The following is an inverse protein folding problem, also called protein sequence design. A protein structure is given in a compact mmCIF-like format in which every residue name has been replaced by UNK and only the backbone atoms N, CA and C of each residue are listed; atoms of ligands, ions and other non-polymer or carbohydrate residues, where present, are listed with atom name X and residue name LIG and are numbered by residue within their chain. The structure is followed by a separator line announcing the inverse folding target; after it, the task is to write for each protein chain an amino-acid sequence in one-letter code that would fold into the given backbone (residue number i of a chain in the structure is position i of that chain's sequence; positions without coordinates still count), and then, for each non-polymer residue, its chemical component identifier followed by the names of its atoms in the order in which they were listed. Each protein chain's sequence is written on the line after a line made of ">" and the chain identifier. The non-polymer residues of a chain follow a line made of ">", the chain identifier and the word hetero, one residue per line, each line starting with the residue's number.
data_IF_275758876827
#
_entry.id   IF_275758876827
#
_cell.length_a   1.000
_cell.length_b   1.000
_cell.length_c   1.000
_cell.angle_alpha   90.00
_cell.angle_beta   90.00
_cell.angle_gamma   90.00
#
_symmetry.space_group_name_H-M   'P 1'
#
loop_
_entity.id
_entity.type
_entity.pdbx_description
1 polymer ?
#
# COMPACT_ATOMS: atom_id res chain seq x y z
N UNK A 1 8.65 6.09 23.90
CA UNK A 1 8.31 6.58 22.63
C UNK A 1 9.66 6.47 21.78
N UNK A 2 10.21 6.82 21.48
CA UNK A 2 10.95 6.47 20.26
C UNK A 2 11.62 5.17 19.40
N UNK A 3 11.89 4.50 21.06
CA UNK A 3 12.00 3.04 20.39
C UNK A 3 11.17 2.08 19.76
N UNK A 4 9.58 2.80 19.81
CA UNK A 4 8.60 1.57 19.15
C UNK A 4 8.46 2.36 17.54
N UNK A 5 8.53 3.65 17.61
CA UNK A 5 8.50 3.95 16.00
C UNK A 5 9.82 3.44 15.47
N UNK A 6 11.10 3.19 15.74
CA UNK A 6 12.02 2.45 15.19
C UNK A 6 11.79 1.23 15.20
N UNK A 7 11.30 0.33 16.22
CA UNK A 7 10.78 -0.64 16.11
C UNK A 7 9.86 -1.11 14.83
N UNK A 8 8.44 -0.21 14.66
CA UNK A 8 7.68 -0.55 13.75
C UNK A 8 8.11 0.02 12.32
N UNK A 9 8.83 0.97 12.22
CA UNK A 9 9.45 1.43 10.67
C UNK A 9 10.29 -0.24 10.48
N UNK A 10 11.24 -0.34 11.36
CA UNK A 10 12.54 -1.85 10.81
C UNK A 10 11.28 -2.83 10.70
N UNK A 11 9.85 -2.84 11.33
CA UNK A 11 9.37 -4.00 10.86
C UNK A 11 8.09 -3.83 9.37
N UNK A 12 8.00 -2.55 8.94
CA UNK A 12 7.35 -2.30 7.83
C UNK A 12 8.42 -2.13 6.93
N UNK A 13 9.87 -1.70 6.77
CA UNK A 13 10.74 -1.80 5.67
C UNK A 13 11.35 -3.49 5.88
N UNK A 14 11.30 -4.15 6.76
CA UNK A 14 11.83 -5.26 6.65
C UNK A 14 9.90 -6.24 5.50
N UNK A 15 9.16 -5.90 6.32
CA UNK A 15 8.05 -6.25 5.61
C UNK A 15 7.83 -5.97 3.77
N UNK A 16 8.01 -4.64 3.48
CA UNK A 16 8.64 -4.25 2.16
C UNK A 16 9.33 -4.85 1.75
N UNK A 17 10.28 -5.94 1.98
CA UNK A 17 11.13 -6.78 1.08
C UNK A 17 10.13 -8.01 0.43
N UNK A 18 9.03 -8.38 0.76
CA UNK A 18 8.29 -9.41 0.94
C UNK A 18 7.22 -8.83 -0.49
N UNK A 19 7.36 -7.57 -1.00
CA UNK A 19 6.28 -7.05 -1.77
C UNK A 19 7.16 -7.24 -3.02
N UNK A 20 6.16 -7.82 -3.68
CA UNK A 20 6.52 -7.79 -5.69
C UNK A 20 7.15 -6.50 -6.17
N UNK A 21 7.06 -6.58 -7.50
CA UNK A 21 7.92 -4.68 -7.93
C UNK A 21 6.72 -4.70 -8.22
N UNK A 22 5.21 -5.41 -8.68
CA UNK A 22 3.98 -4.99 -9.13
C UNK A 22 3.43 -4.28 -7.92
N UNK A 23 3.36 -4.71 -6.64
CA UNK A 23 3.14 -4.10 -5.38
C UNK A 23 3.79 -2.75 -5.05
N UNK A 24 4.94 -2.74 -5.16
CA UNK A 24 5.87 -1.71 -4.52
C UNK A 24 5.85 -0.19 -5.70
N UNK A 25 5.46 -0.58 -6.89
CA UNK A 25 5.23 0.12 -7.87
C UNK A 25 3.63 0.92 -7.77
N UNK A 26 3.06 -0.24 -7.37
CA UNK A 26 1.51 0.23 -7.22
C UNK A 26 1.68 1.50 -6.09
N UNK A 27 2.29 0.92 -4.91
CA UNK A 27 2.14 2.03 -3.91
C UNK A 27 2.91 3.07 -4.03
N UNK A 28 3.83 3.54 -5.06
CA UNK A 28 4.92 4.02 -5.54
C UNK A 28 3.89 5.47 -6.38
N UNK A 29 2.90 4.99 -7.31
CA UNK A 29 1.79 5.45 -8.01
C UNK A 29 0.95 5.93 -7.11
N UNK A 30 0.69 5.29 -6.22
CA UNK A 30 -0.24 5.79 -5.56
C UNK A 30 0.05 7.25 -4.73
N UNK A 31 1.27 7.31 -3.81
CA UNK A 31 1.68 8.38 -3.65
C UNK A 31 2.42 9.41 -4.21
N UNK A 32 2.38 8.94 -6.06
CA UNK A 32 2.66 10.35 -7.05
C UNK A 32 1.24 10.89 -7.13
N UNK A 33 -0.23 10.40 -7.25
CA UNK A 33 -1.33 10.92 -7.11
C UNK A 33 -1.44 11.64 -6.71
N UNK A 34 -1.56 11.05 -5.00
CA UNK A 34 -1.61 12.22 -3.88
C UNK A 34 -1.08 13.23 -3.93
N UNK A 35 0.11 13.19 -4.14
CA UNK A 35 1.00 14.55 -4.80
C UNK A 35 0.36 15.58 -5.58
N UNK A 36 0.43 14.59 -6.46
CA UNK A 36 0.11 15.78 -7.35
C UNK A 36 -1.48 16.70 -7.32
N UNK A 37 -2.44 15.47 -6.65
CA UNK A 37 -3.92 16.45 -5.78
C UNK A 37 -3.77 16.95 -4.83
N UNK A 38 -2.46 17.32 -4.27
CA UNK A 38 -2.31 17.43 -2.91
C UNK A 38 -2.99 17.61 -1.98
N UNK A 39 -3.14 15.92 -2.13
CA UNK A 39 -4.31 14.93 -0.69
C UNK A 39 -3.61 15.10 0.09
N UNK A 40 -4.20 15.32 1.47
CA UNK A 40 -3.94 14.53 2.32
C UNK A 40 -4.12 13.00 2.46
N UNK A 41 -3.62 12.35 2.62
CA UNK A 41 -3.42 11.09 2.94
C UNK A 41 -3.59 10.49 4.58
N UNK A 42 -4.81 10.14 4.63
CA UNK A 42 -4.65 9.48 6.41
C UNK A 42 -5.57 7.86 5.95
N UNK A 43 -5.61 7.35 7.07
CA UNK A 43 -6.17 5.75 6.45
C UNK A 43 -7.76 5.77 6.57
N UNK A 44 -8.18 7.03 5.70
CA UNK A 44 -9.68 6.84 5.65
C UNK A 44 -9.51 7.35 3.94
N UNK A 45 -8.32 7.91 3.84
CA UNK A 45 -8.33 8.51 2.18
C UNK A 45 -8.44 7.20 1.09
N UNK A 46 -8.99 7.44 -0.10
CA UNK A 46 -9.12 6.44 -0.54
C UNK A 46 -7.90 6.87 -2.12
N UNK A 47 -6.96 5.99 -2.42
CA UNK A 47 -5.62 6.51 -3.55
C UNK A 47 -6.74 6.52 -4.83
N UNK A 48 -6.51 6.80 -5.80
CA UNK A 48 -6.64 6.11 -7.42
C UNK A 48 -5.46 5.88 -8.09
N UNK A 49 -5.23 4.69 -8.52
CA UNK A 49 -3.99 4.12 -9.66
C UNK A 49 -4.76 3.79 -10.93
N UNK A 50 -4.17 4.60 -11.81
CA UNK A 50 -4.87 4.66 -13.51
C UNK A 50 -3.54 3.66 -14.04
N UNK A 51 -4.21 3.02 -14.52
CA UNK A 51 -3.22 2.02 -15.22
C UNK A 51 -2.57 2.67 -16.41
N UNK A 52 -3.21 3.51 -16.93
CA UNK A 52 -2.35 4.61 -17.89
C UNK A 52 -1.42 5.17 -17.56
N UNK A 53 -1.09 5.55 -16.44
CA UNK A 53 -0.19 5.96 -15.32
C UNK A 53 1.07 4.67 -15.62
N UNK A 54 0.57 3.91 -14.43
CA UNK A 54 1.09 2.23 -14.86
C UNK A 54 2.40 2.11 -16.16
N UNK A 55 1.01 1.98 -17.25
CA UNK A 55 2.14 1.54 -18.51
C UNK A 55 2.95 3.21 -19.01
N UNK A 56 2.87 4.53 -18.89
CA UNK A 56 3.68 5.50 -19.13
C UNK A 56 4.98 5.66 -18.22
N UNK A 57 4.86 4.90 -17.07
CA UNK A 57 6.25 5.37 -16.03
C UNK A 57 6.94 3.89 -16.54
N UNK A 58 6.52 2.88 -16.96
CA UNK A 58 6.96 1.52 -16.82
C UNK A 58 7.34 1.00 -17.76
N UNK A 59 6.48 1.59 -19.10
CA UNK A 59 6.83 0.67 -20.19
C UNK A 59 6.04 -0.52 -20.47
N UNK A 60 4.74 -0.56 -19.79
CA UNK A 60 4.04 -1.23 -19.66
C UNK A 60 3.01 -1.94 -20.96
N UNK A 61 2.64 -2.74 -21.82
CA UNK A 61 1.67 -3.20 -22.46
C UNK A 61 -0.09 -2.68 -21.66
N UNK A 62 -0.39 -1.99 -22.35
CA UNK A 62 -2.00 -1.88 -22.16
C UNK A 62 -2.93 -2.49 -21.35
N UNK A 63 -2.91 -4.20 -22.11
CA UNK A 63 -3.58 -5.09 -21.46
C UNK A 63 -3.07 -5.67 -20.04
N UNK A 64 -1.93 -5.92 -20.28
CA UNK A 64 -1.25 -6.16 -19.26
C UNK A 64 -0.93 -5.50 -17.70
N UNK A 65 -1.33 -3.53 -18.17
CA UNK A 65 -1.03 -2.89 -17.19
C UNK A 65 -1.90 -2.78 -16.46
N UNK A 66 -3.25 -2.79 -16.59
CA UNK A 66 -4.46 -2.95 -15.45
C UNK A 66 -4.22 -4.63 -15.16
N UNK A 67 -4.67 -5.44 -15.64
CA UNK A 67 -4.31 -6.62 -14.85
C UNK A 67 -3.04 -7.02 -13.93
N UNK A 68 -1.78 -6.49 -14.32
CA UNK A 68 -0.98 -6.45 -13.32
C UNK A 68 -1.28 -5.77 -12.24
N UNK A 69 -2.04 -4.39 -12.75
CA UNK A 69 -2.49 -3.96 -10.86
C UNK A 69 -3.27 -4.08 -10.45
N UNK A 70 -4.22 -4.80 -11.16
CA UNK A 70 -5.58 -5.46 -10.19
C UNK A 70 -5.02 -6.91 -9.19
N UNK A 71 -3.67 -7.59 -9.92
CA UNK A 71 -3.36 -8.63 -9.23
C UNK A 71 -2.08 -7.90 -8.03
N UNK A 72 -1.41 -7.10 -8.50
CA UNK A 72 -1.08 -6.16 -7.18
C UNK A 72 -1.79 -5.55 -5.96
N UNK A 73 -3.07 -5.13 -6.21
CA UNK A 73 -3.62 -4.97 -5.32
C UNK A 73 -4.41 -5.61 -4.92
N UNK A 74 -4.76 -6.77 -5.20
CA UNK A 74 -5.28 -7.92 -4.59
C UNK A 74 -4.50 -8.86 -3.83
N UNK A 75 -2.80 -8.96 -3.82
CA UNK A 75 -1.80 -9.39 -3.67
C UNK A 75 -1.63 -8.70 -1.88
N UNK A 76 -1.47 -7.18 -2.53
CA UNK A 76 -1.51 -6.30 -1.06
C UNK A 76 -2.36 -6.45 -0.09
N UNK A 77 -3.28 -6.55 -0.32
CA UNK A 77 -4.77 -6.49 0.27
C UNK A 77 -4.31 -7.67 1.40
N UNK A 78 -3.74 -8.82 0.99
CA UNK A 78 -3.96 -9.99 1.50
C UNK A 78 -2.27 -10.13 2.14
N UNK A 79 -1.94 -9.22 2.39
CA UNK A 79 -0.13 -9.19 2.66
C UNK A 79 -0.30 -8.35 4.16
N UNK A 80 -0.13 -9.10 5.20
CA UNK A 80 -0.29 -8.94 6.93
C UNK A 80 1.49 -8.61 7.10
N UNK A 81 1.40 -7.43 8.41
CA UNK A 81 2.80 -7.67 8.89
C UNK A 81 2.77 -7.43 10.66
N UNK A 82 3.58 -7.72 11.10
CA UNK A 82 3.58 -7.53 12.45
C UNK A 82 4.82 -7.09 13.02
N UNK A 83 4.81 -6.00 14.03
CA UNK A 83 5.62 -5.37 15.18
C UNK A 83 4.96 -5.61 16.62
N UNK A 84 6.16 -5.45 17.34
CA UNK A 84 6.08 -5.47 19.04
C UNK A 84 5.56 -4.13 19.23
N UNK A 85 4.66 -3.50 20.29
CA UNK A 85 4.68 -1.93 20.87
C UNK A 85 3.83 -2.48 22.80
N UNK A 86 3.98 -1.34 22.82
CA UNK A 86 3.49 -1.45 24.39
C UNK A 86 1.85 -1.19 24.50
N UNK A 87 1.09 -1.93 25.25
CA UNK A 87 -0.53 -2.04 25.81
C UNK A 87 -0.21 -0.75 26.68
N UNK A 88 -1.11 0.41 26.44
CA UNK A 88 -1.32 1.82 27.05
C UNK A 88 -1.76 1.38 28.77
N UNK A 89 -2.55 0.44 28.78
CA UNK A 89 -3.37 0.29 30.11
C UNK A 89 -2.26 -0.58 30.73
N UNK A 90 -1.34 -1.97 30.12
CA UNK A 90 -0.69 -2.68 31.44
C UNK A 90 0.54 -2.55 31.30
N UNK A 91 0.99 -1.74 29.98
CA UNK A 91 2.23 -1.61 30.22
C UNK A 91 3.19 -2.96 29.55
N UNK A 92 2.38 -3.83 28.97
CA UNK A 92 3.20 -5.10 28.57
C UNK A 92 3.08 -5.26 27.17
N UNK A 93 4.08 -5.88 26.96
CA UNK A 93 4.29 -6.05 25.33
C UNK A 93 2.93 -6.67 24.62
N UNK A 94 2.64 -5.86 23.43
CA UNK A 94 1.56 -6.65 22.52
C UNK A 94 2.04 -6.56 21.15
N UNK A 95 1.36 -7.82 20.41
CA UNK A 95 2.23 -7.97 19.67
C UNK A 95 1.01 -7.59 18.23
N UNK A 96 1.01 -6.67 17.51
CA UNK A 96 -0.19 -6.09 16.30
C UNK A 96 0.41 -6.80 14.88
N UNK A 97 -0.97 -6.90 14.78
CA UNK A 97 -0.84 -7.59 13.38
C UNK A 97 -1.33 -6.23 12.64
N UNK A 98 -0.98 -5.76 11.41
CA UNK A 98 -1.00 -5.05 10.21
C UNK A 98 -1.57 -5.17 9.21
N UNK A 99 -2.26 -4.24 8.13
CA UNK A 99 -2.39 -4.79 7.15
C UNK A 99 -1.66 -3.69 6.09
N UNK A 100 -1.44 -3.91 4.79
CA UNK A 100 -0.77 -2.81 4.26
C UNK A 100 -1.79 -1.74 3.79
N UNK A 101 -2.99 -2.23 3.44
CA UNK A 101 -4.11 -1.56 2.47
C UNK A 101 -5.31 -2.51 3.38
N UNK A 102 -6.65 -1.25 4.21
CA UNK A 102 -7.54 -1.88 4.35
C UNK A 102 -9.34 -2.32 3.44
N UNK A 103 -8.98 -1.56 2.52
CA UNK A 103 -9.42 -1.46 1.17
C UNK A 103 -9.09 -1.83 0.13
N UNK A 104 -9.35 -2.12 -1.28
CA UNK A 104 -9.69 -2.39 -2.63
C UNK A 104 -10.81 -2.05 -3.21
N UNK A 105 -10.69 -1.66 -4.67
CA UNK A 105 -11.91 -1.28 -5.23
C UNK A 105 -11.02 -1.29 -6.81
N UNK A 106 -11.93 -1.83 -7.53
CA UNK A 106 -11.63 -2.02 -8.98
C UNK A 106 -12.65 -1.41 -9.83
N UNK A 107 -12.42 -0.11 -10.69
CA UNK A 107 -13.09 0.41 -11.99
C UNK A 107 -12.73 -0.21 -13.27
N UNK A 108 -13.00 -1.44 -13.60
CA UNK A 108 -12.96 -1.75 -15.07
C UNK A 108 -13.26 -1.09 -15.98
N UNK A 109 -14.58 -0.09 -15.74
CA UNK A 109 -14.37 0.61 -16.77
C UNK A 109 -13.44 1.22 -17.30
N UNK A 110 -12.65 2.25 -16.14
CA UNK A 110 -12.02 3.27 -16.17
C UNK A 110 -10.44 3.01 -16.24
N UNK A 111 -10.11 1.56 -16.15
CA UNK A 111 -8.81 0.71 -15.70
C UNK A 111 -8.33 1.40 -14.78
N UNK A 112 -8.82 1.54 -13.51
CA UNK A 112 -8.60 2.37 -12.03
C UNK A 112 -8.99 1.38 -11.13
N UNK A 113 -7.40 1.19 -10.15
CA UNK A 113 -7.57 0.65 -9.38
C UNK A 113 -7.25 1.29 -7.87
N UNK A 114 -8.27 1.42 -6.83
CA UNK A 114 -8.44 2.34 -5.56
C UNK A 114 -8.17 1.36 -4.28
N UNK A 115 -6.86 1.99 -3.23
CA UNK A 115 -6.57 1.29 -1.73
C UNK A 115 -7.19 2.83 -1.00
N UNK A 116 -7.19 2.02 -0.02
CA UNK A 116 -7.36 2.85 1.26
C UNK A 116 -6.63 2.46 2.41
#
# INVERSE_FOLDING_TARGET
>A
MQNELVVKDNALINASYNLDTTEQRLILLAIVQARELSKHVDANSTLEVHAHHYMKQFNVDKHAAYEGLKNAASNLFERKFSYKGIHEGTQQEKIVKSRWVSKIAYVDSAGIVELT
#
